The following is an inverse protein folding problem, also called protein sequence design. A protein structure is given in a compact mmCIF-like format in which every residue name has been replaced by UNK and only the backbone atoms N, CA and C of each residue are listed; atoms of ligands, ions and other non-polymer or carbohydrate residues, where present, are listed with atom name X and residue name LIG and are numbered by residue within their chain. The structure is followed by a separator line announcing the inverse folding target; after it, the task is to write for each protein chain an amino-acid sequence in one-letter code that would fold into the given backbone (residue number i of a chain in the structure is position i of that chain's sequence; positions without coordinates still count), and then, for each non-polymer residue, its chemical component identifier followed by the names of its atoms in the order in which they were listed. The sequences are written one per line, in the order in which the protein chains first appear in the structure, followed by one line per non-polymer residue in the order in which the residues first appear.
data_IF_599467692583
#
_entry.id   IF_599467692583
#
_cell.length_a   1.000
_cell.length_b   1.000
_cell.length_c   1.000
_cell.angle_alpha   90.00
_cell.angle_beta   90.00
_cell.angle_gamma   90.00
#
_symmetry.space_group_name_H-M   'P 1'
#
loop_
_entity.id
_entity.type
_entity.pdbx_description
1 polymer ?
#
# COMPACT_ATOMS: atom_id res chain seq x y z
N UNK A 1 8.08 8.62 -28.51
CA UNK A 1 6.99 9.37 -27.44
C UNK A 1 8.35 10.00 -26.54
N UNK A 2 8.37 11.38 -26.76
CA UNK A 2 9.60 11.77 -26.01
C UNK A 2 9.47 11.73 -24.43
N UNK A 3 10.47 11.58 -23.84
CA UNK A 3 10.43 11.38 -22.54
C UNK A 3 10.41 12.57 -21.39
N UNK A 4 9.65 13.06 -20.82
CA UNK A 4 9.79 14.14 -20.43
C UNK A 4 10.37 14.02 -18.94
N UNK A 5 11.57 14.35 -19.20
CA UNK A 5 13.17 14.07 -17.89
C UNK A 5 12.59 14.75 -16.91
N UNK A 6 12.21 16.12 -17.08
CA UNK A 6 11.80 17.22 -16.02
C UNK A 6 10.86 16.70 -15.02
N UNK A 7 10.06 15.56 -15.69
CA UNK A 7 8.85 15.18 -15.02
C UNK A 7 9.32 13.36 -14.24
N UNK A 8 10.14 13.11 -14.50
CA UNK A 8 10.36 11.76 -13.99
C UNK A 8 11.93 11.98 -12.88
N UNK A 9 12.83 12.98 -12.80
CA UNK A 9 13.23 13.47 -12.16
C UNK A 9 13.29 14.27 -11.31
N UNK A 10 11.63 14.99 -11.17
CA UNK A 10 11.07 15.50 -9.48
C UNK A 10 11.54 14.71 -8.53
N UNK A 11 12.61 15.64 -7.99
CA UNK A 11 13.09 15.08 -6.37
C UNK A 11 12.18 15.75 -5.89
N UNK A 12 11.16 14.92 -5.56
CA UNK A 12 9.76 15.25 -4.23
C UNK A 12 10.93 15.24 -3.02
N UNK A 13 10.19 17.00 -2.41
CA UNK A 13 11.14 16.80 -0.88
C UNK A 13 10.28 16.08 0.10
N UNK A 14 11.68 15.60 0.69
CA UNK A 14 11.29 14.53 1.68
C UNK A 14 11.94 14.53 2.87
N UNK A 15 11.39 14.06 4.18
CA UNK A 15 11.42 14.68 5.43
C UNK A 15 12.43 12.55 6.15
N UNK A 16 13.56 12.69 6.16
CA UNK A 16 14.27 11.85 6.69
C UNK A 16 14.50 11.78 8.34
N UNK A 17 14.47 12.74 8.65
CA UNK A 17 14.42 12.42 10.22
C UNK A 17 13.62 13.89 11.06
N UNK A 18 13.35 13.37 12.23
CA UNK A 18 12.63 14.37 12.93
C UNK A 18 13.38 14.60 14.30
N UNK A 19 13.69 15.76 14.19
CA UNK A 19 14.68 16.10 15.48
C UNK A 19 15.77 15.15 15.92
N UNK A 20 16.38 14.89 14.74
CA UNK A 20 17.52 14.23 14.59
C UNK A 20 17.66 12.46 14.67
N UNK A 21 15.90 12.27 14.91
CA UNK A 21 15.38 10.33 14.68
C UNK A 21 15.11 10.28 13.31
N UNK A 22 15.24 8.82 13.04
CA UNK A 22 14.92 8.44 11.80
C UNK A 22 13.42 8.10 11.71
N UNK A 23 12.62 8.46 10.83
CA UNK A 23 11.52 8.13 10.67
C UNK A 23 11.37 6.12 10.66
N UNK A 24 10.84 6.26 11.85
CA UNK A 24 10.41 4.54 11.90
C UNK A 24 9.40 4.09 10.69
N UNK A 25 9.99 2.71 10.52
CA UNK A 25 8.91 2.42 9.22
C UNK A 25 9.45 3.04 7.64
N UNK A 26 9.78 4.09 7.80
CA UNK A 26 10.15 5.17 6.60
C UNK A 26 11.82 5.48 5.96
N UNK A 27 12.40 4.26 5.79
CA UNK A 27 13.44 4.12 5.39
C UNK A 27 14.20 5.13 4.46
N UNK A 28 13.29 5.28 3.39
CA UNK A 28 13.33 5.92 2.46
C UNK A 28 12.50 7.84 2.37
N UNK A 29 12.50 8.30 3.93
CA UNK A 29 11.77 9.54 3.64
C UNK A 29 10.34 9.52 3.68
N UNK A 30 9.82 10.52 4.03
CA UNK A 30 8.50 10.88 4.14
C UNK A 30 8.40 11.84 2.96
N UNK A 31 7.72 11.64 1.57
CA UNK A 31 7.72 13.23 0.94
C UNK A 31 6.31 14.57 1.75
N UNK A 32 6.90 15.62 1.51
CA UNK A 32 6.21 16.66 2.22
C UNK A 32 4.69 16.36 1.78
N UNK A 33 4.21 16.03 0.52
CA UNK A 33 3.15 16.02 -0.42
C UNK A 33 2.35 15.26 0.49
N UNK A 34 3.01 14.02 0.80
CA UNK A 34 2.04 13.02 1.58
C UNK A 34 1.53 13.15 3.11
N UNK A 35 2.44 14.19 3.48
CA UNK A 35 2.40 14.72 4.83
C UNK A 35 0.98 16.18 4.63
N UNK A 36 1.00 16.51 3.59
CA UNK A 36 0.22 17.06 3.55
C UNK A 36 -1.19 16.78 3.07
N UNK A 37 -1.32 15.47 2.11
CA UNK A 37 -2.91 14.71 2.08
C UNK A 37 -2.81 14.17 3.10
N UNK A 38 -2.09 13.31 3.99
CA UNK A 38 -2.18 13.01 5.02
C UNK A 38 -2.90 13.96 6.14
N UNK A 39 -2.55 15.07 6.31
CA UNK A 39 -2.84 15.70 7.34
C UNK A 39 -4.35 16.42 6.67
N UNK A 40 -4.28 16.85 5.15
CA UNK A 40 -6.29 17.15 4.61
C UNK A 40 -6.78 16.38 4.93
N UNK A 41 -6.41 14.66 4.63
CA UNK A 41 -7.39 13.73 4.95
C UNK A 41 -8.08 13.85 6.32
N UNK A 42 -7.04 13.74 7.34
CA UNK A 42 -7.70 13.91 8.94
C UNK A 42 -8.45 14.91 9.19
N UNK A 43 -8.24 16.27 8.61
CA UNK A 43 -9.13 16.97 8.93
C UNK A 43 -10.33 17.03 8.37
N UNK A 44 -10.29 16.68 7.59
CA UNK A 44 -11.74 16.62 6.60
C UNK A 44 -12.66 15.59 7.35
N UNK A 45 -11.71 14.29 7.92
CA UNK A 45 -12.17 13.30 8.78
C UNK A 45 -12.81 13.82 9.86
N UNK A 46 -12.21 14.60 10.51
CA UNK A 46 -12.58 15.45 11.78
C UNK A 46 -13.79 16.40 11.68
N UNK A 47 -13.46 17.08 10.63
CA UNK A 47 -14.89 18.03 10.55
C UNK A 47 -16.33 17.17 10.33
N UNK A 48 -16.21 16.12 9.57
CA UNK A 48 -17.32 14.98 9.13
C UNK A 48 -17.75 14.37 10.51
N UNK A 49 -16.47 14.08 11.66
CA UNK A 49 -16.82 13.62 12.88
C UNK A 49 -17.53 14.89 13.55
N UNK A 50 -17.50 15.88 13.70
CA UNK A 50 -18.10 17.01 14.43
C UNK A 50 -19.73 17.30 13.96
N UNK A 51 -19.62 17.13 12.22
CA UNK A 51 -21.02 17.38 11.59
C UNK A 51 -21.87 16.21 12.04
N UNK A 52 -21.33 14.95 12.33
CA UNK A 52 -22.30 13.63 12.16
C UNK A 52 -22.93 13.83 13.75
N UNK A 53 -21.72 14.15 15.06
CA UNK A 53 -22.13 14.49 16.56
C UNK A 53 -23.05 15.67 16.31
N UNK A 54 -22.97 16.70 16.08
CA UNK A 54 -23.63 17.95 15.96
C UNK A 54 -25.37 17.43 15.52
N UNK A 55 -25.39 16.65 14.36
CA UNK A 55 -26.83 16.22 13.38
C UNK A 55 -27.00 14.85 14.54
N UNK A 56 -26.87 14.53 15.66
CA UNK A 56 -27.27 14.05 17.21
C UNK A 56 -28.09 12.89 16.01
N UNK A 57 -27.61 11.69 14.97
CA UNK A 57 -27.57 10.56 14.92
C UNK A 57 -27.27 9.56 15.90
N UNK A 58 -27.82 8.98 16.71
CA UNK A 58 -27.27 8.02 17.76
C UNK A 58 -27.07 6.71 16.72
N UNK A 59 -27.22 6.58 16.23
CA UNK A 59 -26.38 5.42 15.51
C UNK A 59 -25.24 5.26 15.12
N UNK A 60 -25.10 6.57 14.13
CA UNK A 60 -23.84 6.73 13.60
C UNK A 60 -22.57 7.56 15.14
N UNK A 61 -23.45 8.30 15.93
CA UNK A 61 -22.57 8.89 17.30
C UNK A 61 -21.77 6.97 17.59
N UNK A 62 -22.93 5.88 18.17
CA UNK A 62 -22.62 5.43 18.31
C UNK A 62 -21.50 4.26 17.29
N UNK A 63 -21.54 4.31 16.40
CA UNK A 63 -20.78 3.64 15.41
C UNK A 63 -19.22 4.65 15.59
N UNK A 64 -19.25 5.99 15.36
CA UNK A 64 -17.85 6.38 15.58
C UNK A 64 -17.11 6.80 17.25
N UNK A 65 -18.00 6.26 18.31
CA UNK A 65 -17.78 5.89 19.73
C UNK A 65 -17.01 4.56 19.90
N UNK A 66 -17.89 3.58 19.02
CA UNK A 66 -17.25 2.15 19.50
C UNK A 66 -16.70 1.18 18.17
N UNK A 67 -16.66 1.85 17.16
CA UNK A 67 -15.77 1.23 15.68
C UNK A 67 -14.74 2.46 15.16
N UNK A 68 -14.53 3.02 15.72
CA UNK A 68 -13.67 4.38 15.55
C UNK A 68 -12.30 2.95 15.09
N UNK A 69 -12.16 2.34 15.58
CA UNK A 69 -10.35 1.48 15.55
C UNK A 69 -10.51 1.09 14.20
N UNK A 70 -12.25 0.28 14.08
CA UNK A 70 -12.68 -0.86 12.72
C UNK A 70 -12.24 0.52 11.35
N UNK A 71 -12.69 1.45 11.93
CA UNK A 71 -12.92 2.44 10.71
C UNK A 71 -11.41 2.85 10.26
N UNK A 72 -10.60 3.31 11.17
CA UNK A 72 -9.18 3.70 10.94
C UNK A 72 -8.70 3.06 10.20
N UNK A 73 -8.45 1.29 10.62
CA UNK A 73 -8.00 -0.06 10.24
C UNK A 73 -8.55 -0.01 8.65
N UNK A 74 -10.53 0.14 8.19
CA UNK A 74 -10.76 -0.03 7.29
C UNK A 74 -10.21 1.16 6.31
N UNK A 75 -9.98 2.67 6.66
CA UNK A 75 -9.73 3.72 5.83
C UNK A 75 -8.38 3.31 5.67
N UNK A 76 -7.75 2.85 6.20
CA UNK A 76 -6.23 2.39 6.00
C UNK A 76 -6.32 1.45 4.45
N UNK A 77 -6.75 0.34 4.88
CA UNK A 77 -6.93 -0.77 3.69
C UNK A 77 -7.34 -0.44 2.50
N UNK A 78 -8.10 1.04 2.88
CA UNK A 78 -8.91 1.80 1.26
C UNK A 78 -7.73 2.45 1.06
N UNK A 79 -7.26 2.96 1.28
CA UNK A 79 -6.09 4.09 0.72
C UNK A 79 -5.26 3.07 0.29
N UNK A 80 -4.74 2.17 0.57
CA UNK A 80 -3.61 1.00 0.14
C UNK A 80 -4.09 0.01 -1.22
N UNK A 81 -5.64 -0.24 -1.37
CA UNK A 81 -6.46 -0.54 -2.23
C UNK A 81 -6.32 0.30 -3.62
N UNK A 82 -6.45 1.67 -2.86
CA UNK A 82 -6.39 2.61 -4.01
C UNK A 82 -5.24 3.36 -4.58
N UNK A 83 -4.22 2.84 -3.57
CA UNK A 83 -2.75 3.45 -4.01
C UNK A 83 -2.42 2.36 -4.99
N UNK A 84 -2.74 1.17 -4.98
CA UNK A 84 -2.05 0.19 -5.63
C UNK A 84 -2.90 0.04 -6.96
N UNK A 85 -4.38 0.37 -6.77
CA UNK A 85 -5.27 0.56 -8.33
C UNK A 85 -4.53 1.52 -8.92
N UNK A 86 -4.03 2.56 -8.31
CA UNK A 86 -3.39 3.95 -9.23
C UNK A 86 -2.30 3.10 -9.45
N UNK A 87 -1.30 2.95 -8.96
CA UNK A 87 -0.27 2.41 -9.37
C UNK A 87 -0.01 1.25 -10.36
N UNK A 88 -0.72 0.50 -10.14
CA UNK A 88 -1.27 -0.40 -11.00
C UNK A 88 -1.76 0.20 -12.51
N UNK A 89 -2.42 1.06 -12.27
CA UNK A 89 -3.91 1.61 -13.48
C UNK A 89 -4.09 0.66 -14.06
N UNK A 90 -4.93 0.02 -13.18
CA UNK A 90 -6.19 -1.40 -12.70
C UNK A 90 -7.44 -0.62 -12.33
N UNK A 91 -8.27 -1.54 -12.98
CA UNK A 91 -10.09 -1.52 -12.40
C UNK A 91 -10.16 -2.58 -10.83
N UNK A 92 -10.57 -2.13 -10.25
CA UNK A 92 -10.95 -2.64 -8.88
C UNK A 92 -11.29 -4.14 -9.49
N UNK A 93 -12.17 -4.41 -10.60
CA UNK A 93 -12.56 -6.06 -10.49
C UNK A 93 -11.21 -6.89 -10.60
N UNK A 94 -10.21 -6.04 -12.04
CA UNK A 94 -9.21 -6.95 -11.94
C UNK A 94 -8.07 -7.11 -11.52
N UNK A 95 -7.92 -5.84 -10.44
CA UNK A 95 -7.16 -6.10 -9.33
C UNK A 95 -7.46 -7.13 -8.06
N UNK A 96 -8.73 -7.48 -7.90
CA UNK A 96 -8.85 -8.69 -7.30
C UNK A 96 -8.67 -10.05 -7.71
N UNK A 97 -9.21 -10.01 -8.70
CA UNK A 97 -8.68 -11.44 -9.58
C UNK A 97 -7.41 -11.59 -9.71
N UNK A 98 -6.53 -10.53 -9.87
CA UNK A 98 -5.10 -11.02 -10.22
C UNK A 98 -4.88 -10.76 -8.45
N UNK A 99 -4.96 -9.95 -7.56
CA UNK A 99 -4.43 -10.94 -6.30
C UNK A 99 -5.19 -12.21 -5.81
N UNK A 100 -6.17 -12.53 -5.87
CA UNK A 100 -6.64 -13.90 -6.08
C UNK A 100 -5.74 -14.96 -6.63
N UNK A 101 -5.59 -14.53 -8.44
CA UNK A 101 -4.95 -15.68 -8.96
C UNK A 101 -2.89 -15.84 -8.50
N UNK A 102 -2.89 -14.81 -7.51
CA UNK A 102 -1.70 -14.42 -7.31
C UNK A 102 -1.34 -15.19 -5.66
N UNK A 103 -2.53 -15.02 -4.86
CA UNK A 103 -2.60 -15.80 -3.68
C UNK A 103 -2.76 -17.35 -3.90
N UNK A 104 -3.19 -17.92 -5.04
CA UNK A 104 -3.29 -19.30 -5.89
C UNK A 104 -2.35 -19.58 -5.96
N UNK A 105 -1.34 -19.04 -6.70
CA UNK A 105 0.02 -19.29 -7.33
C UNK A 105 0.99 -18.89 -6.54
N UNK A 106 0.80 -18.60 -5.49
CA UNK A 106 2.07 -18.16 -4.71
C UNK A 106 3.39 -19.16 -4.30
N UNK A 107 3.15 -20.44 -3.94
CA UNK A 107 3.85 -21.55 -3.57
C UNK A 107 3.91 -22.05 -5.03
N UNK A 108 3.87 -21.92 -6.16
CA UNK A 108 3.95 -22.29 -7.47
C UNK A 108 4.91 -21.57 -8.11
N UNK A 109 6.47 -21.87 -8.79
CA UNK A 109 7.14 -21.45 -9.54
C UNK A 109 7.13 -21.87 -11.06
N UNK A 110 7.62 -21.14 -11.77
CA UNK A 110 7.48 -21.75 -12.81
C UNK A 110 8.81 -21.30 -13.52
N UNK A 111 9.68 -21.95 -13.95
CA UNK A 111 10.50 -21.99 -14.74
C UNK A 111 10.75 -22.24 -15.98
N UNK A 112 11.12 -20.95 -17.43
CA UNK A 112 10.76 -20.94 -18.95
C UNK A 112 9.30 -21.68 -19.08
N UNK A 113 8.36 -21.47 -18.67
CA UNK A 113 7.03 -21.64 -18.52
C UNK A 113 6.82 -23.11 -18.57
N UNK A 114 7.52 -23.79 -17.70
CA UNK A 114 7.10 -25.05 -17.58
C UNK A 114 7.15 -24.61 -15.64
N UNK A 115 6.21 -25.62 -14.75
CA UNK A 115 5.75 -25.54 -13.14
C UNK A 115 7.48 -26.38 -12.93
N UNK A 116 7.92 -26.00 -12.44
CA UNK A 116 8.87 -26.72 -11.49
C UNK A 116 8.26 -27.03 -9.75
N UNK A 117 8.85 -28.41 -9.63
CA UNK A 117 7.75 -29.42 -8.73
C UNK A 117 8.50 -29.28 -7.17
N UNK A 118 9.74 -28.60 -7.49
CA UNK A 118 10.86 -28.08 -6.48
C UNK A 118 10.57 -27.45 -5.38
N UNK A 119 10.53 -28.12 -3.87
CA UNK A 119 10.26 -26.96 -2.76
C UNK A 119 11.15 -25.88 -2.90
N UNK A 120 11.06 -24.44 -2.20
CA UNK A 120 11.50 -23.53 -2.62
C UNK A 120 13.09 -23.64 -1.53
N UNK A 121 13.36 -24.22 -1.10
CA UNK A 121 14.65 -24.52 -0.63
C UNK A 121 15.48 -25.54 -0.67
N UNK A 122 15.06 -26.39 -2.03
CA UNK A 122 15.85 -27.50 -2.82
C UNK A 122 17.35 -26.62 -3.36
N UNK A 123 18.57 -27.17 -2.88
CA UNK A 123 19.57 -26.38 -3.28
C UNK A 123 20.03 -27.32 -4.59
N UNK A 124 20.54 -26.89 -6.08
CA UNK A 124 20.23 -27.60 -6.91
C UNK A 124 21.99 -27.92 -6.94
N UNK A 125 22.71 -29.05 -6.26
CA UNK A 125 23.83 -28.97 -6.62
C UNK A 125 24.50 -29.75 -7.67
N UNK A 126 25.22 -28.78 -8.76
CA UNK A 126 26.15 -29.04 -10.34
C UNK A 126 26.53 -30.00 -10.35
N UNK A 127 26.84 -31.20 -10.23
CA UNK A 127 27.95 -32.38 -10.18
C UNK A 127 28.59 -31.81 -11.25
N UNK A 128 30.02 -31.31 -10.92
CA UNK A 128 31.08 -30.85 -11.73
C UNK A 128 31.76 -31.89 -12.15
N UNK A 129 31.66 -32.91 -12.79
CA UNK A 129 32.48 -33.95 -14.17
C UNK A 129 33.85 -33.14 -13.88
N UNK A 130 34.44 -33.83 -13.35
CA UNK A 130 36.16 -33.19 -13.04
C UNK A 130 36.32 -33.79 -14.18
N UNK A 131 36.88 -32.88 -15.47
CA UNK A 131 38.16 -33.68 -16.39
C UNK A 131 39.11 -33.70 -15.66
#
# INVERSE_FOLDING_TARGET
MEYDFTKIMQQKHKVYTVRGVPIPFAKNGVSIQQMVVVGLVFLVLIILGIFIYIQGIDFLVSVMKNAWLIIIIAVGVLIWTLFSLNWDRKNFLIYLVDRFRFKKNKYRQYEHGELVEFPLDYVVKYETERR
#
